data_IF_302703881891
#
_entry.id   IF_302703881891
#
_cell.length_a   1.000
_cell.length_b   1.000
_cell.length_c   1.000
_cell.angle_alpha   90.00
_cell.angle_beta   90.00
_cell.angle_gamma   90.00
#
_symmetry.space_group_name_H-M   'P 1'
#
loop_
_entity.id
_entity.type
_entity.pdbx_description
1 polymer ?
#
# COMPACT_ATOMS: atom_id res chain seq x y z
N UNK A 1 9.66 -2.80 -1.44
CA UNK A 1 8.88 -1.31 -1.47
C UNK A 1 9.50 -0.11 -1.64
N UNK A 2 10.26 0.56 -1.02
CA UNK A 2 10.96 1.30 -0.96
C UNK A 2 11.66 1.87 -2.33
N UNK A 3 12.15 0.35 -3.22
CA UNK A 3 12.85 0.67 -4.42
C UNK A 3 11.36 0.95 -5.86
N UNK A 4 10.18 0.60 -5.61
CA UNK A 4 8.93 0.71 -6.15
C UNK A 4 8.51 2.41 -6.10
N UNK A 5 8.84 3.05 -5.17
CA UNK A 5 8.35 4.20 -5.10
C UNK A 5 9.72 5.20 -5.71
N UNK A 6 10.72 4.94 -4.65
CA UNK A 6 12.16 5.74 -5.80
C UNK A 6 11.68 5.54 -7.27
N UNK A 7 11.52 4.66 -7.45
CA UNK A 7 11.96 4.17 -8.97
C UNK A 7 10.54 5.07 -9.95
N UNK A 8 9.59 5.61 -8.94
CA UNK A 8 8.83 6.64 -9.83
C UNK A 8 8.95 7.77 -10.28
N UNK A 9 8.90 7.84 -11.77
CA UNK A 9 9.21 8.84 -12.54
C UNK A 9 8.96 10.16 -12.14
N UNK A 10 8.04 10.63 -11.38
CA UNK A 10 7.52 11.75 -11.25
C UNK A 10 7.33 12.18 -9.62
N UNK A 11 8.11 12.90 -9.23
CA UNK A 11 8.52 13.34 -8.02
C UNK A 11 7.17 13.68 -7.52
N UNK A 12 6.17 14.50 -7.77
CA UNK A 12 5.02 14.53 -7.43
C UNK A 12 4.24 13.44 -6.86
N UNK A 13 3.79 12.31 -8.11
CA UNK A 13 3.34 11.00 -7.28
C UNK A 13 4.08 10.13 -6.36
N UNK A 14 5.17 10.73 -6.18
CA UNK A 14 6.05 10.27 -5.18
C UNK A 14 5.84 10.69 -3.68
N UNK A 15 5.89 12.32 -3.80
CA UNK A 15 5.39 13.31 -2.60
C UNK A 15 4.13 12.70 -2.42
N UNK A 16 2.78 12.34 -2.99
CA UNK A 16 1.74 12.33 -2.77
C UNK A 16 1.27 11.12 -2.31
N UNK A 17 1.90 9.88 -2.58
CA UNK A 17 1.77 8.74 -2.33
C UNK A 17 2.39 8.66 -0.35
N UNK A 18 4.10 9.40 -0.50
CA UNK A 18 4.45 9.22 0.35
C UNK A 18 3.39 9.60 1.67
N UNK A 19 3.41 10.92 1.34
CA UNK A 19 2.11 11.65 2.70
C UNK A 19 0.89 10.88 2.86
N UNK A 20 0.52 10.57 1.77
CA UNK A 20 -1.41 9.30 2.08
C UNK A 20 -0.34 7.75 2.93
N UNK A 21 0.74 7.78 2.90
CA UNK A 21 1.44 6.31 3.74
C UNK A 21 1.68 6.66 4.99
N UNK A 22 2.02 8.11 5.35
CA UNK A 22 2.44 8.63 6.54
C UNK A 22 1.12 9.02 7.37
N UNK A 23 0.35 9.29 6.71
CA UNK A 23 -1.28 9.57 7.19
C UNK A 23 -1.59 8.37 7.88
N UNK A 24 -1.82 7.31 7.10
CA UNK A 24 -2.15 6.13 7.59
C UNK A 24 -1.40 5.47 8.66
N UNK A 25 -0.10 5.36 8.28
CA UNK A 25 1.15 5.07 9.66
C UNK A 25 0.89 5.69 11.01
N UNK A 26 0.52 7.11 11.04
CA UNK A 26 0.46 7.72 12.39
C UNK A 26 -0.95 8.15 13.10
N UNK A 27 -1.71 8.07 11.87
CA UNK A 27 -3.40 7.78 12.36
C UNK A 27 -3.98 6.25 11.96
N UNK A 28 -3.25 5.36 11.96
CA UNK A 28 -4.18 4.15 12.40
C UNK A 28 -4.54 4.38 13.56
N UNK A 29 -5.94 3.49 14.02
CA UNK A 29 -6.39 2.75 12.35
C UNK A 29 -7.01 4.20 11.75
N UNK A 30 -7.01 3.92 10.61
CA UNK A 30 -7.75 5.03 9.96
C UNK A 30 -8.87 5.01 8.71
N UNK A 31 -10.20 4.99 8.44
CA UNK A 31 -10.69 3.69 7.48
C UNK A 31 -10.97 4.99 6.36
N UNK A 32 -11.53 4.52 5.48
CA UNK A 32 -12.29 5.39 4.24
C UNK A 32 -12.43 7.12 4.63
N UNK A 33 -11.74 8.17 3.14
CA UNK A 33 -11.06 7.21 1.76
C UNK A 33 -9.74 6.75 1.71
N UNK A 34 -8.83 6.91 2.74
CA UNK A 34 -7.61 7.34 2.83
C UNK A 34 -7.30 5.16 2.40
N UNK A 35 -7.48 4.60 3.53
CA UNK A 35 -7.60 2.99 3.90
C UNK A 35 -8.85 2.41 3.67
N UNK A 36 -8.30 1.51 2.87
CA UNK A 36 -9.80 0.44 2.68
C UNK A 36 -8.80 -1.12 3.34
N UNK A 37 -9.58 -2.00 3.72
CA UNK A 37 -9.46 -3.55 4.09
C UNK A 37 -9.83 -4.10 2.98
N UNK A 38 -9.47 -5.14 2.65
CA UNK A 38 -9.11 -6.09 1.30
C UNK A 38 -9.03 -7.50 2.14
N UNK A 39 -9.47 -7.86 3.32
CA UNK A 39 -9.58 -9.37 3.89
C UNK A 39 -8.57 -9.95 4.35
N UNK A 40 -8.43 -10.27 5.17
CA UNK A 40 -6.87 -11.52 5.77
C UNK A 40 -6.22 -10.60 6.12
N UNK A 41 -6.20 -9.73 6.82
CA UNK A 41 -5.29 -8.84 7.69
C UNK A 41 -4.98 -7.60 6.15
N UNK A 42 -4.95 -7.77 4.94
CA UNK A 42 -4.71 -6.90 4.11
C UNK A 42 -5.37 -5.68 4.13
N UNK A 43 -4.52 -4.18 3.83
CA UNK A 43 -5.25 -3.39 3.81
C UNK A 43 -4.64 -2.48 2.34
N UNK A 44 -5.60 -1.47 2.48
CA UNK A 44 -4.89 -0.73 0.54
C UNK A 44 -4.69 0.64 1.29
N UNK A 45 -3.93 1.54 0.41
CA UNK A 45 -3.99 3.09 0.66
C UNK A 45 -4.20 2.95 -0.67
N UNK A 46 -5.05 3.96 -0.75
CA UNK A 46 -5.35 5.01 -2.20
C UNK A 46 -4.94 6.50 -2.33
N UNK A 47 -3.98 6.74 -3.12
CA UNK A 47 -4.22 8.27 -3.70
C UNK A 47 -3.87 8.23 -5.04
N UNK A 48 -4.92 9.09 -4.94
CA UNK A 48 -5.45 10.08 -6.47
C UNK A 48 -4.28 10.44 -7.07
N UNK A 49 -3.53 10.00 -8.29
CA UNK A 49 -2.91 11.09 -9.41
C UNK A 49 -3.48 11.97 -10.22
N UNK A 50 -2.57 12.78 -10.87
CA UNK A 50 -2.94 13.05 -12.37
C UNK A 50 -3.26 12.14 -13.00
N UNK A 51 -4.39 12.81 -13.90
CA UNK A 51 -4.89 12.07 -15.29
C UNK A 51 -5.55 10.61 -14.78
N UNK A 52 -6.19 10.43 -13.79
CA UNK A 52 -6.97 9.59 -13.41
C UNK A 52 -6.27 8.45 -13.28
N UNK A 53 -5.08 8.67 -12.77
CA UNK A 53 -4.40 7.12 -12.27
C UNK A 53 -4.45 7.23 -10.96
N UNK A 54 -4.97 6.07 -10.05
CA UNK A 54 -4.61 5.73 -9.07
C UNK A 54 -3.48 4.72 -8.01
N UNK A 55 -2.66 5.14 -7.33
CA UNK A 55 -1.60 4.31 -6.83
C UNK A 55 -2.25 3.64 -5.50
N UNK A 56 -2.23 2.65 -5.61
CA UNK A 56 -1.96 1.74 -4.50
C UNK A 56 -0.96 1.02 -3.72
N UNK A 57 -1.37 0.76 -2.55
CA UNK A 57 -0.23 0.50 -1.74
C UNK A 57 -0.67 -0.43 -0.85
N UNK A 58 -0.42 -1.79 -0.91
CA UNK A 58 -0.64 -2.65 0.08
C UNK A 58 0.41 -2.99 1.36
N UNK A 59 -0.56 -3.26 2.31
CA UNK A 59 0.25 -3.11 3.18
C UNK A 59 -0.82 -4.45 4.95
N UNK A 60 -0.02 -4.58 5.91
CA UNK A 60 -0.41 -5.46 6.76
C UNK A 60 0.18 -4.25 8.08
N UNK A 61 -0.56 -5.13 9.29
CA UNK A 61 -0.19 -4.04 10.67
C UNK A 61 0.25 -5.70 11.13
N UNK A 62 1.89 -5.70 11.70
CA UNK A 62 2.50 -6.94 12.60
C UNK A 62 1.93 -6.94 13.47
N UNK A 63 2.89 -7.67 14.32
CA UNK A 63 2.54 -8.14 15.71
C UNK A 63 2.87 -7.03 16.87
N UNK A 64 3.73 -6.06 16.35
CA UNK A 64 4.04 -4.86 17.06
C UNK A 64 3.22 -3.71 16.51
N UNK A 65 2.86 -3.72 16.08
CA UNK A 65 1.83 -2.45 15.64
C UNK A 65 2.53 -1.82 14.33
N UNK A 66 3.59 -2.50 14.01
CA UNK A 66 4.23 -1.73 12.76
C UNK A 66 3.22 -1.99 10.98
N UNK A 67 3.12 -0.81 10.81
CA UNK A 67 2.53 -0.92 9.00
C UNK A 67 3.83 -1.45 7.87
N UNK A 68 3.67 -2.49 7.44
CA UNK A 68 4.56 -3.37 6.63
C UNK A 68 3.88 -3.19 5.16
N UNK A 69 4.77 -2.25 4.76
CA UNK A 69 4.23 -2.17 3.05
C UNK A 69 4.87 -3.73 2.19
N UNK A 70 4.10 -3.83 1.47
CA UNK A 70 3.89 -5.06 0.62
C UNK A 70 3.87 -5.32 -0.50
N UNK A 71 3.37 -4.35 -1.41
CA UNK A 71 3.24 -3.74 -2.66
C UNK A 71 2.74 -2.84 -3.21
N UNK A 72 3.32 -2.37 -4.54
CA UNK A 72 2.29 -1.21 -5.07
C UNK A 72 2.26 -1.14 -6.55
N UNK A 73 1.50 -0.61 -6.85
CA UNK A 73 1.07 -0.67 -8.47
C UNK A 73 0.36 0.65 -8.54
N UNK A 74 0.15 1.44 -9.86
CA UNK A 74 -0.50 2.26 -10.54
C UNK A 74 -1.34 2.56 -11.70
N UNK A 75 -2.65 1.72 -11.39
CA UNK A 75 -3.55 1.61 -12.27
C UNK A 75 -4.76 3.07 -11.95
N UNK A 76 -6.03 2.78 -13.56
CA UNK A 76 -6.77 3.42 -13.56
C UNK A 76 -7.89 2.59 -13.28
N UNK A 77 -7.90 1.65 -12.58
CA UNK A 77 -9.17 0.40 -12.66
C UNK A 77 -9.52 1.11 -10.95
N UNK A 78 -10.60 0.56 -10.57
CA UNK A 78 -11.25 0.75 -9.28
C UNK A 78 -11.26 -0.44 -8.35
N UNK A 79 -10.66 -1.64 -8.95
CA UNK A 79 -10.75 -2.26 -8.39
C UNK A 79 -9.07 -2.92 -8.39
N UNK A 80 -8.89 -3.89 -6.91
CA UNK A 80 -7.45 -3.86 -6.84
C UNK A 80 -7.41 -6.17 -7.91
N UNK A 81 -6.46 -5.90 -8.58
CA UNK A 81 -6.90 -6.84 -9.49
C UNK A 81 -5.81 -8.33 -8.82
N UNK A 82 -6.41 -9.16 -8.75
CA UNK A 82 -6.28 -10.41 -8.41
C UNK A 82 -4.21 -10.80 -8.14
N UNK A 83 -3.67 -10.27 -9.60
CA UNK A 83 -2.80 -10.81 -9.26
C UNK A 83 -1.85 -9.93 -8.18
N UNK A 84 -2.34 -8.60 -7.96
CA UNK A 84 -1.57 -7.62 -6.92
C UNK A 84 -2.05 -8.25 -5.84
N UNK A 85 -3.11 -9.11 -5.53
CA UNK A 85 -3.26 -8.94 -3.91
C UNK A 85 -2.64 -10.77 -3.73
N UNK A 86 -2.19 -11.39 -5.05
CA UNK A 86 -1.50 -12.55 -4.59
C UNK A 86 -0.24 -12.05 -4.33
N UNK A 87 0.17 -11.25 -5.02
CA UNK A 87 1.60 -10.63 -4.49
C UNK A 87 2.31 -10.28 -2.87
N UNK A 88 0.69 -9.32 -3.08
CA UNK A 88 1.25 -8.74 -1.77
C UNK A 88 0.67 -10.17 -0.56
N UNK A 89 -0.21 -10.88 -1.02
CA UNK A 89 -0.18 -12.28 0.01
C UNK A 89 1.08 -12.75 0.11
N UNK A 90 1.99 -12.89 -0.80
CA UNK A 90 2.91 -13.85 -0.65
C UNK A 90 4.06 -13.03 -0.24
N UNK A 91 4.28 -11.41 -0.18
CA UNK A 91 5.12 -11.01 0.32
C UNK A 91 4.92 -10.61 2.03
N UNK A 92 3.71 -10.66 2.10
CA UNK A 92 2.96 -11.12 4.08
C UNK A 92 3.54 -12.24 4.19
N UNK A 93 3.41 -13.30 3.34
CA UNK A 93 4.01 -14.45 4.40
C UNK A 93 5.40 -14.50 4.16
N UNK A 94 6.28 -14.15 3.57
CA UNK A 94 7.60 -13.71 3.36
C UNK A 94 8.10 -13.09 4.65
N UNK A 95 7.10 -12.03 5.10
CA UNK A 95 7.98 -11.30 5.73
C UNK A 95 7.55 -11.59 7.01
N UNK A 96 6.12 -12.61 7.74
CA UNK A 96 6.14 -13.40 8.80
C UNK A 96 7.10 -14.45 9.15
N UNK A 97 7.66 -15.09 7.90
CA UNK A 97 8.41 -16.21 8.29
C UNK A 97 9.95 -16.06 8.33
N UNK A 98 10.32 -14.07 8.10
CA UNK A 98 11.50 -13.63 8.47
C UNK A 98 11.64 -12.83 9.67
N UNK A 99 10.56 -12.98 10.22
CA UNK A 99 10.43 -12.27 11.72
C UNK A 99 9.95 -13.15 13.02
N UNK A 100 10.98 -13.92 13.29
CA UNK A 100 10.48 -14.69 14.51
C UNK A 100 10.88 -14.10 15.54
#
# INVERSE_FOLDING_TARGET
MRDWLKGLPLEEDRKRIGEDIKTVEFGWPIGMPVCRPLGGGLYEVRTRLAQNRIARVLFYIDKKGRMVLLHGFIKKTQNTPDEDLELARLNKSKHQQGTK
#
